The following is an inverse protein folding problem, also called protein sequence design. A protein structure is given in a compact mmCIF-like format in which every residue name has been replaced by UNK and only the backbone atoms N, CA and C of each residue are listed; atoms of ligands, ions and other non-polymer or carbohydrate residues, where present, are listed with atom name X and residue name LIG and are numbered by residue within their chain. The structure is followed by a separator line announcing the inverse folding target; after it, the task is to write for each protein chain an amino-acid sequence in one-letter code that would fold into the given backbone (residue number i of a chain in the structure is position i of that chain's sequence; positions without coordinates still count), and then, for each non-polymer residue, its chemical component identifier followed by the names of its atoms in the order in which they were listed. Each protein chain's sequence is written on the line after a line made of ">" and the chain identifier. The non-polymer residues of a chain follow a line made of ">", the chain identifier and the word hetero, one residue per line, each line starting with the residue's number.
data_IF_214042781483
#
_entry.id   IF_214042781483
#
_cell.length_a   1.000
_cell.length_b   1.000
_cell.length_c   1.000
_cell.angle_alpha   90.00
_cell.angle_beta   90.00
_cell.angle_gamma   90.00
#
_symmetry.space_group_name_H-M   'P 1'
#
loop_
_entity.id
_entity.type
_entity.pdbx_description
1 polymer ?
#
# COMPACT_ATOMS: atom_id res chain seq x y z
N UNK A 1 2.67 31.52 -1.39
CA UNK A 1 1.68 30.51 -0.72
C UNK A 1 2.95 29.74 0.12
N UNK A 2 1.72 29.92 1.26
CA UNK A 2 2.16 29.64 3.04
C UNK A 2 2.13 27.93 2.78
N UNK A 3 2.59 27.36 3.47
CA UNK A 3 2.33 25.84 3.91
C UNK A 3 0.32 25.54 4.27
N UNK A 4 -0.37 26.72 4.94
CA UNK A 4 -1.41 26.37 5.14
C UNK A 4 -2.08 26.93 3.62
N UNK A 5 -2.15 27.31 2.86
CA UNK A 5 -2.15 27.54 1.54
C UNK A 5 -2.33 26.51 0.79
N UNK A 6 -1.05 25.59 0.95
CA UNK A 6 -0.92 23.97 -0.01
C UNK A 6 -2.11 23.15 0.70
N UNK A 7 -2.07 23.11 1.92
CA UNK A 7 -2.90 22.21 2.92
C UNK A 7 -4.72 22.89 2.72
N UNK A 8 -4.71 23.86 2.31
CA UNK A 8 -6.58 24.29 2.20
C UNK A 8 -6.58 23.85 0.57
N UNK A 9 -5.83 24.14 -0.45
CA UNK A 9 -6.00 23.58 -1.68
C UNK A 9 -6.15 22.28 -1.63
N UNK A 10 -4.80 21.36 -0.74
CA UNK A 10 -5.31 19.51 -1.16
C UNK A 10 -6.60 19.60 -0.75
N UNK A 11 -7.19 19.93 0.58
CA UNK A 11 -8.07 19.24 0.56
C UNK A 11 -9.43 19.98 0.14
N UNK A 12 -9.44 21.10 -0.67
CA UNK A 12 -10.58 21.37 -1.51
C UNK A 12 -10.40 20.13 -2.94
N UNK A 13 -9.00 20.24 -3.24
CA UNK A 13 -9.24 18.82 -4.31
C UNK A 13 -9.78 17.69 -3.82
N UNK A 14 -9.61 17.58 -2.66
CA UNK A 14 -9.51 16.16 -1.70
C UNK A 14 -11.68 16.29 -1.96
N UNK A 15 -12.13 17.40 -1.07
CA UNK A 15 -13.68 17.18 -1.38
C UNK A 15 -14.10 17.41 -2.75
N UNK A 16 -13.69 18.08 -3.50
CA UNK A 16 -14.22 18.10 -4.69
C UNK A 16 -14.08 16.27 -6.04
N UNK A 17 -12.83 16.16 -5.28
CA UNK A 17 -12.46 14.86 -6.44
C UNK A 17 -13.76 13.53 -5.80
N UNK A 18 -13.73 13.01 -4.11
CA UNK A 18 -14.14 11.75 -4.18
C UNK A 18 -15.54 12.35 -3.10
N UNK A 19 -16.09 13.61 -3.58
CA UNK A 19 -17.29 13.78 -2.68
C UNK A 19 -17.75 13.49 -1.67
N UNK A 20 -16.96 13.62 -0.47
CA UNK A 20 -17.35 13.58 0.68
C UNK A 20 -18.44 14.48 1.36
N UNK A 21 -19.31 14.16 1.92
CA UNK A 21 -20.34 15.11 2.24
C UNK A 21 -19.82 15.54 3.44
N UNK A 22 -20.39 16.83 3.52
CA UNK A 22 -19.61 17.73 4.90
C UNK A 22 -20.35 17.07 5.85
N UNK A 23 -21.81 16.34 5.65
CA UNK A 23 -22.40 15.44 6.31
C UNK A 23 -21.62 14.29 7.29
N UNK A 24 -20.92 13.70 6.79
CA UNK A 24 -20.24 12.49 7.22
C UNK A 24 -19.09 12.78 7.77
N UNK A 25 -18.72 14.24 7.08
CA UNK A 25 -17.46 14.83 8.24
C UNK A 25 -17.57 15.24 9.73
N UNK A 26 -19.16 15.22 9.94
CA UNK A 26 -19.25 15.61 11.08
C UNK A 26 -20.56 14.53 11.58
N UNK A 27 -20.53 13.63 10.75
CA UNK A 27 -20.83 12.11 11.79
C UNK A 27 -19.23 11.63 12.19
N UNK A 28 -18.45 11.45 11.30
CA UNK A 28 -17.10 10.97 11.83
C UNK A 28 -16.55 11.73 13.25
N UNK A 29 -16.53 13.03 13.28
CA UNK A 29 -15.91 13.38 14.52
C UNK A 29 -16.94 13.64 15.52
N UNK A 30 -18.55 13.48 15.50
CA UNK A 30 -19.13 13.23 16.49
C UNK A 30 -19.16 11.66 16.98
N UNK A 31 -18.36 10.99 16.30
CA UNK A 31 -18.46 9.37 17.01
C UNK A 31 -16.58 9.71 17.88
N UNK A 32 -16.06 10.76 17.59
CA UNK A 32 -14.57 10.83 18.53
C UNK A 32 -14.66 11.59 19.74
N UNK A 33 -16.09 12.06 20.20
CA UNK A 33 -16.23 12.99 21.24
C UNK A 33 -17.02 11.95 22.24
N UNK A 34 -17.65 11.07 22.02
CA UNK A 34 -18.16 10.18 23.53
C UNK A 34 -17.32 9.79 24.06
N UNK A 35 -17.29 10.36 25.71
CA UNK A 35 -16.38 9.24 26.39
C UNK A 35 -16.96 8.19 27.32
N UNK A 36 -16.30 6.97 26.56
CA UNK A 36 -16.87 5.45 27.14
C UNK A 36 -17.06 5.33 28.38
N UNK A 37 -18.64 5.44 28.86
CA UNK A 37 -18.67 5.33 30.41
C UNK A 37 -18.20 4.00 30.80
N UNK A 38 -17.30 3.47 31.26
CA UNK A 38 -17.48 2.00 32.20
C UNK A 38 -18.03 1.65 33.07
N UNK A 39 -19.01 0.53 32.87
CA UNK A 39 -19.65 0.16 33.69
C UNK A 39 -18.87 -1.52 33.64
N UNK A 40 -18.36 -1.12 34.70
CA UNK A 40 -17.67 -2.55 35.59
C UNK A 40 -18.39 -3.50 35.72
N UNK A 41 -18.60 -4.25 34.62
CA UNK A 41 -19.42 -5.56 34.88
C UNK A 41 -18.17 -6.76 35.51
N UNK A 42 -18.64 -7.52 36.31
CA UNK A 42 -17.66 -8.98 36.60
C UNK A 42 -17.95 -9.90 35.65
N UNK A 43 -17.24 -9.88 34.99
CA UNK A 43 -16.97 -11.42 34.04
C UNK A 43 -16.58 -12.87 34.62
N UNK A 44 -17.27 -13.74 35.12
CA UNK A 44 -16.43 -14.90 34.99
C UNK A 44 -16.04 -15.72 34.42
N UNK A 45 -15.03 -16.15 34.43
CA UNK A 45 -13.92 -16.40 33.21
C UNK A 45 -14.68 -17.73 32.57
N UNK A 46 -14.26 -17.91 31.63
CA UNK A 46 -14.48 -19.31 30.58
C UNK A 46 -12.87 -19.50 30.67
N UNK A 47 -12.03 -20.74 31.56
CA UNK A 47 -11.02 -21.13 31.13
C UNK A 47 -10.69 -22.58 30.09
N UNK A 48 -11.30 -22.60 29.00
CA UNK A 48 -10.87 -23.05 28.33
C UNK A 48 -9.84 -23.06 27.30
N UNK A 49 -9.22 -21.57 26.95
CA UNK A 49 -8.26 -20.89 26.31
C UNK A 49 -7.07 -21.30 26.59
N UNK A 50 -6.73 -21.37 27.43
CA UNK A 50 -5.20 -21.64 28.17
C UNK A 50 -4.21 -23.14 27.60
N UNK A 51 -5.43 -24.04 27.46
CA UNK A 51 -4.81 -25.29 26.85
C UNK A 51 -3.79 -25.57 25.76
N UNK A 52 -3.46 -24.12 24.78
CA UNK A 52 -3.00 -24.24 23.70
C UNK A 52 -1.94 -22.60 24.07
N UNK A 53 -0.94 -23.17 24.42
CA UNK A 53 -0.03 -21.88 24.48
C UNK A 53 0.11 -20.74 23.94
N UNK A 54 -0.67 -20.32 22.95
CA UNK A 54 -0.69 -19.43 22.55
C UNK A 54 -1.35 -17.87 22.52
N UNK A 55 -0.45 -17.15 23.19
CA UNK A 55 -0.87 -15.76 24.04
C UNK A 55 -1.50 -15.03 22.84
N UNK A 56 -2.68 -15.18 22.36
CA UNK A 56 -3.13 -14.26 21.52
C UNK A 56 -3.68 -13.16 22.80
N UNK A 57 -3.21 -12.25 23.20
CA UNK A 57 -3.95 -11.13 23.34
C UNK A 57 -4.36 -10.40 22.47
N UNK A 58 -5.73 -9.95 22.81
CA UNK A 58 -6.99 -9.73 22.00
C UNK A 58 -6.66 -7.97 21.90
N UNK A 59 -5.26 -7.30 22.30
CA UNK A 59 -4.72 -6.05 21.70
C UNK A 59 -3.36 -6.38 21.30
N UNK A 60 -3.07 -6.16 20.17
CA UNK A 60 -1.82 -5.76 19.33
C UNK A 60 -0.67 -4.56 19.40
N UNK A 61 -1.78 -4.02 20.22
CA UNK A 61 -1.29 -2.35 20.23
C UNK A 61 0.07 -2.58 21.60
N UNK A 62 0.05 -3.30 22.18
CA UNK A 62 0.87 -3.49 23.43
C UNK A 62 2.41 -4.32 22.77
N UNK A 63 2.08 -4.71 21.86
CA UNK A 63 3.45 -5.70 21.20
C UNK A 63 4.85 -5.09 20.94
N UNK A 64 4.41 -3.40 20.66
CA UNK A 64 5.82 -2.64 20.34
C UNK A 64 5.84 -1.78 21.18
N UNK A 65 7.26 -1.83 22.09
CA UNK A 65 6.87 -1.72 22.96
C UNK A 65 8.10 -0.06 23.12
N UNK A 66 7.33 0.90 23.46
CA UNK A 66 8.23 2.29 23.98
C UNK A 66 8.35 2.02 25.23
N UNK A 67 9.55 2.10 25.51
CA UNK A 67 10.15 1.75 26.85
C UNK A 67 9.24 2.77 28.15
N UNK A 68 8.48 2.34 28.92
CA UNK A 68 8.29 2.91 29.84
C UNK A 68 8.07 1.64 30.96
N UNK A 69 9.20 2.07 31.95
CA UNK A 69 9.22 0.87 33.22
C UNK A 69 7.92 1.51 34.45
N UNK A 70 7.01 0.30 33.92
CA UNK A 70 6.17 0.13 34.67
C UNK A 70 6.28 -1.68 35.17
N UNK A 71 6.69 -1.37 36.55
CA UNK A 71 7.16 -3.27 36.47
C UNK A 71 5.32 -3.23 37.60
N UNK A 72 4.86 -4.25 36.73
CA UNK A 72 3.38 -5.39 37.48
C UNK A 72 3.66 -6.45 36.77
N UNK A 73 3.69 -7.33 37.77
CA UNK A 73 3.97 -8.88 37.57
C UNK A 73 2.85 -9.39 36.56
N UNK A 74 3.05 -9.29 35.46
CA UNK A 74 1.96 -9.75 34.13
C UNK A 74 2.89 -10.86 33.44
N UNK A 75 3.16 -12.08 33.32
CA UNK A 75 3.64 -13.44 33.18
C UNK A 75 3.91 -13.17 31.66
N UNK A 76 5.31 -12.47 31.32
CA UNK A 76 5.64 -12.41 29.84
C UNK A 76 5.96 -14.53 29.74
N UNK A 77 4.37 -14.77 28.93
CA UNK A 77 4.78 -16.04 28.44
C UNK A 77 5.54 -15.73 26.81
N UNK A 78 6.98 -15.84 27.25
CA UNK A 78 7.87 -15.96 26.00
C UNK A 78 7.29 -17.14 25.44
N UNK A 79 6.88 -17.09 24.34
CA UNK A 79 6.71 -18.35 23.34
C UNK A 79 8.31 -18.04 22.49
N UNK A 80 8.95 -19.31 23.37
CA UNK A 80 10.41 -19.30 22.43
C UNK A 80 10.05 -20.10 21.27
N UNK A 81 9.17 -19.52 20.11
CA UNK A 81 9.21 -19.97 19.20
C UNK A 81 10.61 -19.77 18.22
N UNK A 82 11.75 -20.80 17.82
CA UNK A 82 12.69 -20.28 17.17
C UNK A 82 12.51 -19.53 15.70
N UNK A 83 13.62 -18.76 15.55
CA UNK A 83 13.18 -17.85 13.79
C UNK A 83 12.66 -18.61 12.80
N UNK A 84 13.18 -20.19 12.72
CA UNK A 84 12.93 -20.59 11.15
C UNK A 84 11.25 -21.18 11.90
N UNK A 85 10.93 -21.69 13.46
CA UNK A 85 9.25 -22.01 13.56
C UNK A 85 8.48 -20.43 12.84
N UNK A 86 8.61 -19.19 13.24
CA UNK A 86 8.14 -18.26 13.15
C UNK A 86 7.88 -17.84 11.32
N UNK A 87 9.22 -18.03 11.11
CA UNK A 87 9.35 -17.55 9.38
C UNK A 87 8.08 -19.36 8.84
N UNK A 88 8.49 -20.02 9.34
CA UNK A 88 7.78 -21.31 8.50
C UNK A 88 5.70 -20.85 8.80
N UNK A 89 5.88 -20.46 10.39
CA UNK A 89 4.60 -19.99 10.21
C UNK A 89 3.81 -18.75 9.75
N UNK A 90 4.60 -17.83 9.34
CA UNK A 90 4.66 -16.95 7.93
C UNK A 90 3.98 -17.42 7.01
N UNK A 91 4.66 -18.13 6.57
CA UNK A 91 4.90 -18.27 5.31
C UNK A 91 3.47 -19.52 5.37
N UNK A 92 3.23 -20.35 6.01
CA UNK A 92 1.70 -20.70 6.28
C UNK A 92 0.58 -20.15 5.89
N UNK A 93 0.76 -19.19 6.65
CA UNK A 93 -0.58 -17.87 6.68
C UNK A 93 -0.65 -16.97 5.70
N UNK A 94 0.02 -16.36 5.50
CA UNK A 94 0.52 -15.33 4.28
C UNK A 94 0.74 -15.94 2.57
N UNK A 95 1.77 -17.48 3.00
CA UNK A 95 2.01 -17.78 1.40
C UNK A 95 3.33 -17.55 1.29
N UNK A 96 4.07 -19.06 0.28
CA UNK A 96 5.27 -19.26 0.50
C UNK A 96 5.87 -17.72 0.12
N UNK A 97 7.62 -17.47 0.78
CA UNK A 97 8.01 -16.43 -0.23
C UNK A 97 8.34 -16.42 -1.24
N UNK A 98 8.29 -15.55 -1.97
CA UNK A 98 8.35 -14.87 -3.64
C UNK A 98 9.62 -14.75 -4.49
N UNK A 99 10.90 -14.80 -3.14
CA UNK A 99 12.02 -14.32 -3.10
C UNK A 99 12.82 -15.68 -2.77
N UNK A 100 14.13 -16.41 -2.93
CA UNK A 100 15.11 -17.01 -2.18
C UNK A 100 15.31 -16.66 -1.14
N UNK A 101 16.00 -17.33 -0.10
CA UNK A 101 16.10 -17.26 1.53
C UNK A 101 16.97 -16.06 1.17
N UNK A 102 18.19 -16.47 0.46
CA UNK A 102 19.28 -15.65 0.23
C UNK A 102 19.11 -14.34 -0.09
N UNK A 103 18.27 -13.48 -1.01
CA UNK A 103 17.56 -12.71 -1.19
C UNK A 103 16.81 -11.97 -0.43
N UNK A 104 16.12 -12.59 0.26
CA UNK A 104 15.34 -11.87 1.36
C UNK A 104 16.40 -11.68 2.17
N UNK A 105 17.55 -11.96 2.79
CA UNK A 105 18.44 -11.77 3.84
C UNK A 105 19.36 -10.70 3.30
N UNK A 106 19.76 -10.50 1.95
CA UNK A 106 20.29 -9.63 0.99
C UNK A 106 19.58 -8.16 1.96
N UNK A 107 18.46 -8.29 1.60
CA UNK A 107 16.88 -7.07 1.60
C UNK A 107 16.94 -6.71 2.89
N UNK A 108 16.75 -7.79 3.64
CA UNK A 108 16.69 -7.40 5.18
C UNK A 108 18.10 -6.94 5.80
N UNK A 109 18.94 -7.29 5.49
CA UNK A 109 20.32 -6.93 5.69
C UNK A 109 20.56 -5.11 5.10
N UNK A 110 19.77 -4.74 4.16
CA UNK A 110 19.79 -3.26 3.53
C UNK A 110 18.70 -2.68 4.58
N UNK A 111 17.87 -3.02 4.39
CA UNK A 111 16.07 -2.20 4.91
C UNK A 111 16.04 -2.62 6.58
N UNK A 112 16.63 -3.71 6.93
CA UNK A 112 15.82 -3.97 8.79
C UNK A 112 17.55 -3.53 9.54
N UNK A 113 17.30 -1.86 9.66
CA UNK A 113 18.21 -1.29 10.35
C UNK A 113 18.02 -0.07 11.08
N UNK A 114 18.83 0.39 11.96
CA UNK A 114 18.18 1.94 13.31
C UNK A 114 17.07 1.14 13.76
N UNK A 115 15.66 1.73 13.49
CA UNK A 115 14.69 1.50 14.02
C UNK A 115 13.79 0.24 13.79
N UNK A 116 14.96 -0.41 13.01
CA UNK A 116 13.89 -1.35 12.09
C UNK A 116 14.58 -2.88 12.35
N UNK A 117 15.96 -2.36 12.74
CA UNK A 117 16.95 -3.63 13.55
C UNK A 117 16.20 -4.99 13.80
N UNK A 118 14.95 -5.40 14.46
CA UNK A 118 14.28 -6.24 15.30
C UNK A 118 13.55 -6.87 13.69
N UNK A 119 13.43 -5.74 12.58
CA UNK A 119 12.39 -6.53 11.77
C UNK A 119 12.72 -7.34 10.76
N UNK A 120 11.74 -8.48 10.28
CA UNK A 120 12.23 -9.61 9.19
C UNK A 120 11.10 -9.32 7.82
N UNK A 121 11.58 -9.10 6.51
CA UNK A 121 10.61 -9.15 5.13
C UNK A 121 9.89 -10.40 5.00
N UNK A 122 9.18 -10.43 4.75
CA UNK A 122 8.07 -12.00 3.33
C UNK A 122 7.30 -11.01 2.78
N UNK A 123 8.48 -11.23 1.26
CA UNK A 123 7.39 -11.02 0.38
C UNK A 123 6.70 -11.91 0.26
N UNK A 124 5.73 -12.10 -0.76
CA UNK A 124 4.68 -13.27 -1.21
C UNK A 124 3.79 -12.86 -1.78
N UNK A 125 3.27 -13.84 -3.14
CA UNK A 125 2.14 -13.98 -3.69
C UNK A 125 0.88 -14.31 -3.56
N UNK A 126 1.01 -14.51 -2.06
CA UNK A 126 -0.51 -15.71 -1.56
C UNK A 126 -0.32 -16.87 -2.13
N UNK A 127 0.86 -17.49 -2.56
CA UNK A 127 0.45 -19.23 -2.79
C UNK A 127 0.31 -19.90 -1.90
N UNK A 128 -0.16 -20.68 -1.11
CA UNK A 128 -0.43 -20.95 0.13
C UNK A 128 0.91 -22.50 0.25
N UNK A 129 1.14 -22.63 0.95
CA UNK A 129 1.43 -24.34 1.15
C UNK A 129 0.42 -25.21 1.31
N UNK A 130 0.25 -26.08 0.69
CA UNK A 130 -0.43 -27.45 0.53
C UNK A 130 -0.39 -27.99 1.84
N UNK A 131 -1.36 -27.77 3.25
CA UNK A 131 -1.18 -28.14 4.69
C UNK A 131 -2.26 -28.75 4.83
N UNK A 132 -2.94 -30.22 3.94
CA UNK A 132 -3.72 -30.80 4.11
C UNK A 132 -3.36 -31.70 5.50
N UNK A 133 -2.07 -31.44 5.88
CA UNK A 133 -1.62 -32.08 7.45
C UNK A 133 -2.00 -31.17 8.49
N UNK A 134 -2.19 -29.93 8.58
CA UNK A 134 -2.90 -29.42 9.52
C UNK A 134 -3.68 -28.81 9.91
N UNK A 135 -4.91 -30.05 11.15
CA UNK A 135 -6.26 -29.68 10.95
C UNK A 135 -6.04 -28.84 12.56
N UNK A 136 -5.96 -27.43 12.28
CA UNK A 136 -5.82 -26.91 13.37
C UNK A 136 -7.18 -26.21 12.97
N UNK A 137 -8.18 -26.24 13.56
CA UNK A 137 -9.57 -25.45 13.23
C UNK A 137 -10.21 -23.83 13.58
N UNK A 138 -8.47 -23.54 14.16
CA UNK A 138 -8.77 -21.86 14.07
C UNK A 138 -8.08 -21.49 12.63
N UNK A 139 -7.42 -22.16 12.14
CA UNK A 139 -6.64 -21.82 11.15
C UNK A 139 -8.16 -21.92 10.15
N UNK A 140 -8.63 -23.10 9.66
CA UNK A 140 -9.65 -23.26 9.20
C UNK A 140 -10.83 -21.88 9.34
N UNK A 141 -11.11 -21.47 10.60
CA UNK A 141 -11.76 -20.68 11.21
C UNK A 141 -11.67 -19.60 10.62
N UNK A 142 -9.98 -19.15 10.42
CA UNK A 142 -8.97 -17.95 9.62
C UNK A 142 -9.16 -17.86 7.97
N UNK A 143 -9.23 -19.09 7.47
CA UNK A 143 -9.37 -19.35 6.36
C UNK A 143 -10.64 -19.08 5.71
N UNK A 144 -12.34 -19.47 6.21
CA UNK A 144 -13.12 -19.14 6.01
C UNK A 144 -13.75 -17.54 6.07
N UNK A 145 -13.03 -17.04 7.08
CA UNK A 145 -13.08 -15.56 7.16
C UNK A 145 -12.28 -14.61 6.19
N UNK A 146 -11.52 -14.98 5.82
CA UNK A 146 -10.74 -14.15 4.95
C UNK A 146 -11.10 -14.57 3.04
N UNK A 147 -12.02 -15.68 2.90
CA UNK A 147 -12.64 -16.19 1.59
C UNK A 147 -14.05 -15.65 1.99
N UNK A 148 -14.90 -15.21 2.77
CA UNK A 148 -15.67 -14.50 2.90
C UNK A 148 -15.84 -13.06 2.75
N UNK A 149 -14.46 -12.30 3.06
CA UNK A 149 -14.03 -11.24 3.22
C UNK A 149 -13.87 -11.08 1.38
N UNK A 150 -13.29 -11.78 0.85
CA UNK A 150 -12.64 -11.79 -0.67
C UNK A 150 -14.20 -11.75 -1.46
N UNK A 151 -14.86 -12.39 -0.98
CA UNK A 151 -16.40 -12.29 -1.45
C UNK A 151 -17.15 -11.39 -1.46
N UNK A 152 -17.03 -10.45 -0.60
CA UNK A 152 -17.10 -9.32 -0.19
C UNK A 152 -16.84 -8.39 -0.78
N UNK A 153 -15.70 -7.98 -0.56
CA UNK A 153 -14.65 -7.41 -1.86
C UNK A 153 -15.62 -7.26 -3.06
N UNK A 154 -15.96 -8.47 -4.04
CA UNK A 154 -16.13 -8.30 -5.07
C UNK A 154 -17.95 -8.49 -5.70
N UNK A 155 -18.45 -8.78 -4.13
CA UNK A 155 -19.38 -8.32 -4.61
C UNK A 155 -19.92 -6.44 -4.29
N UNK A 156 -19.14 -5.90 -3.74
CA UNK A 156 -19.08 -4.43 -3.47
C UNK A 156 -18.83 -3.72 -4.46
N UNK A 157 -17.79 -4.21 -5.28
CA UNK A 157 -17.35 -3.89 -6.44
C UNK A 157 -18.80 -4.18 -7.99
N UNK A 158 -19.12 -5.43 -7.47
CA UNK A 158 -20.05 -5.37 -8.45
C UNK A 158 -21.06 -5.04 -8.03
N UNK A 159 -21.46 -4.95 -7.04
CA UNK A 159 -23.28 -3.56 -6.92
C UNK A 159 -22.69 -2.49 -7.45
N UNK A 160 -21.74 -1.94 -7.32
CA UNK A 160 -21.88 -0.47 -7.92
C UNK A 160 -21.08 -0.22 -9.61
N UNK A 161 -21.04 -1.63 -10.39
CA UNK A 161 -20.60 -1.78 -11.50
C UNK A 161 -20.66 -0.28 -12.48
N UNK A 162 -21.57 -0.09 -12.75
CA UNK A 162 -21.74 0.82 -13.79
C UNK A 162 -21.07 2.02 -12.90
N UNK A 163 -20.71 2.36 -11.99
CA UNK A 163 -20.44 3.53 -11.07
C UNK A 163 -19.16 3.32 -11.18
N UNK A 164 -18.11 2.56 -10.63
CA UNK A 164 -16.96 1.53 -11.12
C UNK A 164 -16.60 1.53 -12.42
N UNK A 165 -17.21 1.35 -13.45
CA UNK A 165 -17.00 1.38 -14.53
C UNK A 165 -16.76 2.88 -15.54
N UNK A 166 -17.45 3.55 -14.75
CA UNK A 166 -17.61 4.89 -15.21
C UNK A 166 -16.05 5.34 -14.52
N UNK A 167 -15.93 5.28 -13.42
CA UNK A 167 -14.95 5.85 -12.72
C UNK A 167 -13.75 5.71 -13.03
N UNK A 168 -13.29 4.12 -14.41
CA UNK A 168 -12.23 3.74 -14.55
C UNK A 168 -12.15 4.41 -15.92
N UNK A 169 -13.43 4.23 -16.02
CA UNK A 169 -12.94 5.73 -17.78
C UNK A 169 -12.88 6.92 -17.46
N UNK A 170 -13.18 7.50 -16.95
CA UNK A 170 -12.91 8.47 -16.52
C UNK A 170 -11.33 9.02 -16.24
N UNK A 171 -11.30 7.98 -15.40
CA UNK A 171 -9.41 7.95 -14.80
C UNK A 171 -8.18 7.86 -15.95
N UNK A 172 -8.90 7.17 -16.81
CA UNK A 172 -8.33 6.53 -17.86
C UNK A 172 -8.01 7.18 -18.91
N UNK A 173 -9.00 8.38 -18.90
CA UNK A 173 -8.80 9.75 -20.04
C UNK A 173 -8.19 10.57 -19.11
N UNK A 174 -8.19 10.89 -18.16
CA UNK A 174 -7.26 11.65 -16.81
C UNK A 174 -5.63 11.54 -17.48
N UNK A 175 -5.59 10.18 -16.94
CA UNK A 175 -4.04 9.64 -17.44
C UNK A 175 -3.89 9.76 -18.92
N UNK A 176 -4.28 9.30 -19.61
CA UNK A 176 -4.08 9.59 -21.09
C UNK A 176 -3.63 11.24 -21.45
N UNK A 177 -4.86 11.25 -20.88
CA UNK A 177 -4.56 13.60 -21.16
C UNK A 177 -3.33 13.69 -20.85
N UNK A 178 -2.73 13.02 -19.58
CA UNK A 178 -1.87 14.12 -18.86
C UNK A 178 -0.14 13.24 -19.63
N UNK A 179 -0.47 12.18 -20.09
CA UNK A 179 0.52 11.13 -20.60
C UNK A 179 0.92 12.10 -22.08
N UNK A 180 -0.20 12.50 -22.89
CA UNK A 180 0.16 12.68 -23.92
C UNK A 180 0.26 14.62 -23.83
N UNK A 181 0.33 15.38 -22.85
CA UNK A 181 0.52 16.29 -22.41
C UNK A 181 1.99 16.38 -22.56
N UNK A 182 2.41 15.24 -21.50
CA UNK A 182 4.08 15.51 -21.31
C UNK A 182 4.92 15.15 -22.42
N UNK A 183 3.93 13.76 -23.58
CA UNK A 183 4.48 13.66 -24.61
C UNK A 183 4.81 14.82 -25.73
N UNK A 184 3.91 15.94 -25.63
CA UNK A 184 3.91 17.09 -26.59
C UNK A 184 5.40 17.71 -26.35
N UNK A 185 6.39 17.23 -27.63
CA UNK A 185 7.55 18.29 -27.82
C UNK A 185 7.32 19.80 -27.30
N UNK A 186 7.90 19.91 -26.14
CA UNK A 186 7.92 21.22 -25.51
C UNK A 186 9.14 21.99 -26.02
N UNK A 187 8.97 23.37 -26.32
CA UNK A 187 10.41 24.24 -26.95
C UNK A 187 11.01 24.66 -25.39
N UNK A 188 11.96 23.81 -25.61
CA UNK A 188 13.02 24.56 -24.79
C UNK A 188 14.04 25.48 -25.47
N UNK A 189 14.59 26.60 -24.59
CA UNK A 189 15.36 27.52 -25.14
C UNK A 189 17.08 26.94 -25.20
N UNK A 190 17.97 26.63 -26.65
CA UNK A 190 18.86 26.22 -26.60
C UNK A 190 19.73 26.75 -26.95
N UNK A 191 21.37 26.29 -27.11
CA UNK A 191 22.49 26.69 -27.39
C UNK A 191 22.15 26.54 -29.17
N UNK A 192 21.33 25.26 -29.39
CA UNK A 192 21.55 24.52 -30.77
C UNK A 192 20.03 24.34 -31.03
N UNK A 193 20.05 24.16 -32.42
CA UNK A 193 18.64 24.04 -33.07
C UNK A 193 17.29 25.04 -34.00
N UNK A 194 16.49 24.91 -33.96
CA UNK A 194 15.99 26.30 -34.75
C UNK A 194 15.78 27.28 -34.46
N UNK A 195 16.50 28.68 -35.55
CA UNK A 195 16.66 29.64 -34.56
C UNK A 195 14.82 30.61 -34.28
N UNK A 196 15.05 30.84 -33.21
CA UNK A 196 13.88 31.91 -32.21
C UNK A 196 14.11 33.26 -32.77
N UNK A 197 13.38 33.98 -34.01
CA UNK A 197 13.40 35.30 -34.52
C UNK A 197 13.05 35.88 -33.88
N UNK A 198 12.36 36.02 -32.69
CA UNK A 198 11.84 36.89 -31.62
C UNK A 198 12.74 37.20 -30.67
N UNK A 199 13.75 35.92 -30.50
CA UNK A 199 14.73 35.89 -29.47
C UNK A 199 16.28 36.18 -30.46
N UNK A 200 16.25 36.07 -31.31
CA UNK A 200 17.61 36.78 -31.96
C UNK A 200 18.33 37.56 -31.46
N UNK A 201 17.84 38.38 -31.09
CA UNK A 201 18.80 40.04 -30.97
C UNK A 201 18.88 39.79 -30.19
N UNK A 202 19.10 39.08 -28.91
CA UNK A 202 19.31 39.09 -27.83
C UNK A 202 20.90 38.43 -27.41
N UNK A 203 21.28 37.54 -28.81
CA UNK A 203 22.16 36.89 -29.18
C UNK A 203 23.50 38.28 -29.69
N UNK A 204 23.14 38.98 -30.06
CA UNK A 204 23.85 40.50 -30.86
C UNK A 204 24.00 41.40 -28.94
N UNK A 205 22.92 41.74 -28.74
CA UNK A 205 22.75 43.00 -27.93
C UNK A 205 23.31 42.32 -25.99
N UNK A 206 22.82 40.92 -26.06
CA UNK A 206 23.01 40.79 -24.53
C UNK A 206 24.17 38.82 -24.35
N UNK A 207 24.46 38.81 -25.40
CA UNK A 207 25.62 37.70 -25.48
C UNK A 207 25.09 36.62 -25.33
N UNK A 208 23.77 36.54 -25.51
CA UNK A 208 23.15 35.18 -24.66
C UNK A 208 22.68 34.31 -25.73
N UNK A 209 23.25 33.15 -25.75
CA UNK A 209 23.77 32.54 -26.70
C UNK A 209 22.16 31.47 -27.07
N UNK A 210 21.38 31.56 -26.01
CA UNK A 210 20.35 30.75 -25.83
C UNK A 210 19.23 31.03 -26.48
N UNK A 211 19.28 31.62 -28.45
CA UNK A 211 18.41 32.03 -29.07
C UNK A 211 17.63 30.84 -29.75
N UNK A 212 18.06 29.94 -29.51
CA UNK A 212 17.55 28.27 -30.33
C UNK A 212 15.96 27.96 -29.69
N UNK A 213 15.64 27.30 -30.99
CA UNK A 213 14.41 26.64 -29.97
C UNK A 213 14.42 25.37 -30.17
N UNK A 214 14.99 23.91 -29.13
CA UNK A 214 15.03 22.60 -29.43
C UNK A 214 13.71 22.01 -28.89
N UNK A 215 13.26 21.28 -29.63
CA UNK A 215 11.93 20.66 -29.04
C UNK A 215 12.62 19.22 -28.63
N UNK A 216 12.55 19.58 -26.89
CA UNK A 216 12.97 18.17 -26.27
C UNK A 216 10.96 17.50 -26.01
N UNK A 217 11.48 16.00 -26.56
CA UNK A 217 10.12 15.22 -26.01
C UNK A 217 10.86 14.45 -24.93
N UNK A 218 9.94 15.05 -23.98
CA UNK A 218 10.38 13.73 -22.86
C UNK A 218 9.59 12.54 -22.62
N UNK A 219 10.51 11.47 -22.99
CA UNK A 219 9.95 9.72 -23.27
C UNK A 219 9.07 9.43 -22.04
N UNK A 220 8.27 9.87 -21.52
CA UNK A 220 7.42 9.37 -20.82
C UNK A 220 6.95 8.02 -20.85
N UNK A 221 7.03 7.16 -22.34
CA UNK A 221 7.08 5.67 -22.24
C UNK A 221 7.24 4.99 -21.55
N UNK A 222 8.26 5.29 -20.53
CA UNK A 222 9.06 4.66 -19.58
C UNK A 222 8.54 4.70 -18.04
N UNK A 223 7.35 4.94 -17.82
CA UNK A 223 7.03 5.53 -16.55
C UNK A 223 6.12 4.10 -15.98
N UNK A 224 6.49 3.44 -14.93
CA UNK A 224 6.45 2.53 -13.95
C UNK A 224 5.57 3.13 -12.58
N UNK A 225 4.41 2.30 -12.46
CA UNK A 225 3.53 2.37 -10.97
C UNK A 225 3.16 1.29 -10.33
N UNK A 226 3.80 2.07 -9.03
CA UNK A 226 3.60 0.71 -7.75
C UNK A 226 2.19 1.19 -7.34
N UNK A 227 1.60 0.26 -7.31
CA UNK A 227 0.42 0.66 -6.04
C UNK A 227 0.90 0.10 -4.64
N UNK A 228 0.52 0.34 -3.46
CA UNK A 228 0.57 -0.26 -1.92
C UNK A 228 -0.26 0.09 -1.13
N UNK A 229 -1.20 -1.15 -0.90
CA UNK A 229 -2.08 -0.74 0.38
C UNK A 229 -2.12 -1.04 1.32
N UNK A 230 -2.42 -0.54 2.48
CA UNK A 230 -2.46 -0.91 3.89
C UNK A 230 -3.21 -1.48 4.09
N UNK A 231 -2.75 -2.96 4.75
CA UNK A 231 -3.07 -3.77 4.81
C UNK A 231 -3.45 -4.11 6.34
N UNK A 232 -3.21 -2.61 7.18
CA UNK A 232 -3.55 -3.22 9.10
C UNK A 232 -4.37 -3.10 9.28
N UNK A 233 -4.87 -3.10 10.49
CA UNK A 233 -6.14 -3.69 11.22
C UNK A 233 -7.22 -2.24 11.51
N UNK A 234 -6.30 -1.41 11.10
CA UNK A 234 -7.15 -0.04 11.02
C UNK A 234 -8.27 0.00 10.04
N UNK A 235 -7.78 -0.29 8.45
CA UNK A 235 -8.76 -0.98 7.86
C UNK A 235 -9.60 -1.30 7.88
N UNK A 236 -9.87 -2.33 8.49
CA UNK A 236 -10.89 -3.55 8.63
C UNK A 236 -12.50 -3.37 7.87
N UNK A 237 -12.77 -1.84 8.53
CA UNK A 237 -13.78 -1.56 7.94
C UNK A 237 -14.34 -0.97 6.43
N UNK A 238 -12.75 -0.74 5.94
CA UNK A 238 -12.61 -0.19 4.69
C UNK A 238 -12.28 -1.23 3.45
N UNK A 239 -11.93 -2.53 3.91
CA UNK A 239 -11.33 -3.36 3.13
C UNK A 239 -12.06 -3.53 1.51
N UNK A 240 -13.55 -3.79 1.68
CA UNK A 240 -13.86 -3.66 0.15
C UNK A 240 -13.86 -2.30 -0.50
N UNK A 241 -13.72 -1.11 0.07
CA UNK A 241 -13.39 0.25 -0.35
C UNK A 241 -11.80 0.44 -1.39
N UNK A 242 -10.80 -0.17 -0.11
CA UNK A 242 -9.70 -0.12 -0.57
C UNK A 242 -9.77 -1.01 -1.55
N UNK A 243 -9.87 -2.54 -1.52
CA UNK A 243 -9.91 -2.96 -2.83
C UNK A 243 -10.34 -2.76 -4.18
N UNK A 244 -11.36 -2.44 -3.78
CA UNK A 244 -12.01 -1.69 -4.95
C UNK A 244 -11.57 -0.74 -5.55
N UNK A 245 -10.87 0.31 -5.01
CA UNK A 245 -10.17 1.56 -5.23
C UNK A 245 -8.91 0.91 -5.98
N UNK A 246 -8.00 -0.06 -5.34
CA UNK A 246 -6.81 -0.42 -5.88
C UNK A 246 -6.92 -1.08 -7.33
N UNK A 247 -8.14 -1.57 -7.30
CA UNK A 247 -8.48 -2.44 -8.55
C UNK A 247 -8.67 -1.73 -9.47
N UNK A 248 -9.83 -0.37 -9.58
CA UNK A 248 -9.76 0.74 -10.26
C UNK A 248 -8.99 1.81 -10.66
N UNK A 249 -7.85 1.93 -9.90
CA UNK A 249 -6.41 2.68 -10.38
C UNK A 249 -5.47 1.84 -11.43
N UNK A 250 -5.47 0.07 -10.56
CA UNK A 250 -4.51 -0.60 -11.44
C UNK A 250 -5.43 -0.92 -13.26
N UNK A 251 -6.17 -0.94 -13.17
CA UNK A 251 -7.26 -1.40 -14.35
C UNK A 251 -7.36 -0.41 -15.32
N UNK A 252 -7.20 1.15 -14.91
CA UNK A 252 -6.94 2.54 -15.49
C UNK A 252 -5.91 2.51 -16.35
N UNK A 253 -4.70 2.18 -15.28
CA UNK A 253 -3.46 2.40 -15.79
C UNK A 253 -3.35 0.86 -16.76
N UNK A 254 -3.83 0.03 -16.49
CA UNK A 254 -3.52 -1.16 -17.70
C UNK A 254 -4.09 -0.62 -19.08
N UNK A 255 -5.21 -0.02 -18.62
CA UNK A 255 -5.65 0.25 -19.80
C UNK A 255 -5.11 1.93 -20.86
N UNK A 256 -4.36 2.48 -20.18
CA UNK A 256 -3.46 3.15 -20.22
C UNK A 256 -1.90 2.72 -21.07
N UNK A 257 -1.60 1.60 -20.98
CA UNK A 257 -0.67 1.07 -21.43
C UNK A 257 0.54 0.97 -19.90
N UNK A 258 0.05 1.65 -19.16
CA UNK A 258 1.03 2.16 -18.27
C UNK A 258 1.52 0.97 -17.18
N UNK A 259 3.20 0.26 -17.20
CA UNK A 259 3.20 -1.10 -16.22
C UNK A 259 2.90 -0.70 -14.86
N UNK A 260 1.99 -2.01 -14.11
CA UNK A 260 1.33 -1.45 -12.81
C UNK A 260 1.98 -2.51 -12.12
N UNK A 261 2.23 -2.30 -10.98
CA UNK A 261 2.46 -3.40 -9.47
C UNK A 261 1.67 -3.19 -8.58
N UNK A 262 0.61 -4.21 -8.15
CA UNK A 262 0.17 -3.78 -6.90
C UNK A 262 0.16 -5.06 -5.62
N UNK A 263 0.84 -4.31 -4.81
CA UNK A 263 1.12 -5.02 -3.21
C UNK A 263 0.28 -4.50 -2.31
N UNK A 264 0.10 -5.32 -1.11
CA UNK A 264 -0.11 -4.80 0.31
C UNK A 264 0.52 -4.98 1.42
N UNK A 265 0.65 -4.36 2.25
CA UNK A 265 1.32 -4.45 3.41
C UNK A 265 0.80 -4.77 4.74
N UNK A 266 1.28 -5.72 5.48
CA UNK A 266 0.84 -5.34 7.24
C UNK A 266 2.05 -6.31 7.52
N UNK A 267 1.78 -5.79 9.37
CA UNK A 267 3.05 -6.17 9.85
C UNK A 267 2.66 -7.11 11.30
N UNK A 268 3.37 -8.29 11.62
CA UNK A 268 2.85 -9.31 12.62
C UNK A 268 3.94 -9.83 13.18
N UNK A 269 4.32 -9.81 14.62
CA UNK A 269 4.99 -10.35 15.28
C UNK A 269 6.35 -10.16 14.68
N UNK A 270 6.99 -9.17 14.30
CA UNK A 270 8.11 -8.75 14.05
C UNK A 270 8.47 -8.49 12.39
N UNK A 271 7.77 -9.44 11.80
CA UNK A 271 7.48 -9.68 10.03
C UNK A 271 6.94 -8.73 9.72
N UNK A 272 7.33 -7.79 8.44
CA UNK A 272 6.57 -6.74 7.25
C UNK A 272 6.26 -7.77 6.67
N UNK A 273 5.06 -7.98 6.19
CA UNK A 273 4.80 -8.67 5.36
C UNK A 273 3.99 -7.95 4.20
N UNK A 274 4.85 -8.27 2.77
CA UNK A 274 4.88 -7.33 1.31
C UNK A 274 3.87 -8.47 0.70
N UNK A 275 2.91 -8.29 0.65
CA UNK A 275 1.61 -9.67 -0.68
C UNK A 275 1.70 -8.76 -2.09
N UNK A 276 2.04 -9.62 -2.94
CA UNK A 276 2.26 -9.19 -4.45
C UNK A 276 1.08 -9.23 -5.07
N UNK A 277 0.31 -8.63 -5.23
CA UNK A 277 -1.30 -9.25 -6.35
C UNK A 277 -0.82 -9.23 -7.37
N UNK A 278 -0.21 -8.73 -7.89
CA UNK A 278 0.00 -8.30 -9.72
C UNK A 278 1.69 -7.84 -9.61
N UNK A 279 1.94 -8.19 -11.28
CA UNK A 279 3.29 -7.80 -10.85
C UNK A 279 3.36 -6.58 -12.39
N UNK A 280 4.09 -6.24 -12.75
CA UNK A 280 3.88 -5.40 -13.93
C UNK A 280 3.48 -5.73 -15.60
N UNK A 281 3.82 -7.08 -16.17
CA UNK A 281 3.96 -7.91 -17.26
C UNK A 281 2.40 -8.85 -16.92
N UNK A 282 1.56 -8.37 -15.85
CA UNK A 282 0.18 -9.28 -15.73
C UNK A 282 -0.86 -8.35 -15.26
N UNK A 283 -1.43 -7.73 -16.55
CA UNK A 283 -2.57 -6.85 -16.40
C UNK A 283 -4.00 -8.24 -15.93
N UNK A 284 -3.57 -9.63 -16.34
CA UNK A 284 -4.62 -10.28 -16.18
C UNK A 284 -4.97 -10.68 -14.51
N UNK A 285 -4.05 -10.47 -13.88
CA UNK A 285 -3.99 -10.46 -12.53
C UNK A 285 -4.45 -9.53 -11.45
N UNK A 286 -5.53 -8.54 -12.36
CA UNK A 286 -5.74 -7.64 -11.95
C UNK A 286 -7.04 -8.05 -10.94
N UNK A 287 -7.96 -9.21 -10.73
CA UNK A 287 -9.06 -9.66 -9.80
C UNK A 287 -8.24 -10.16 -9.29
N UNK A 288 -6.94 -10.30 -8.56
CA UNK A 288 -6.29 -10.69 -7.31
C UNK A 288 -6.28 -9.47 -6.10
N UNK A 289 -6.43 -8.56 -6.91
CA UNK A 289 -6.51 -7.21 -5.74
C UNK A 289 -7.89 -7.54 -4.79
N UNK A 290 -8.87 -8.74 -5.28
CA UNK A 290 -10.01 -8.35 -4.65
C UNK A 290 -9.96 -9.28 -3.27
N UNK A 291 -8.31 -10.33 -3.52
CA UNK A 291 -8.07 -11.06 -2.36
C UNK A 291 -7.59 -10.35 -1.27
N UNK A 292 -7.51 -8.56 -1.19
CA UNK A 292 -7.27 -8.08 0.05
C UNK A 292 -7.77 -8.24 0.93
N UNK A 293 -7.16 -8.47 2.15
CA UNK A 293 -7.94 -8.62 3.74
C UNK A 293 -6.66 -8.00 4.62
N UNK A 294 -7.62 -6.81 5.30
CA UNK A 294 -6.48 -6.67 6.29
C UNK A 294 -6.11 -7.29 7.80
N UNK A 295 -5.26 -7.10 8.40
CA UNK A 295 -4.05 -8.12 8.74
C UNK A 295 -3.28 -7.14 10.10
N UNK A 296 -3.40 -7.42 11.23
CA UNK A 296 -1.70 -7.11 11.57
C UNK A 296 -1.93 -6.05 12.26
N UNK A 297 -1.05 -5.12 12.73
CA UNK A 297 -0.33 -3.93 12.53
C UNK A 297 0.22 -3.03 11.36
N UNK A 298 0.44 -1.90 11.09
CA UNK A 298 1.13 -1.38 10.18
C UNK A 298 2.75 -1.00 10.81
N UNK A 299 3.47 -0.61 9.81
CA UNK A 299 5.06 -0.44 9.82
C UNK A 299 4.91 0.53 8.44
N UNK A 300 4.62 1.46 8.22
CA UNK A 300 5.02 2.12 6.93
C UNK A 300 5.89 2.62 6.36
N UNK A 301 7.08 2.71 7.69
CA UNK A 301 8.52 3.27 6.89
C UNK A 301 9.28 1.68 5.97
N UNK A 302 8.98 0.45 6.93
CA UNK A 302 9.68 -0.37 6.39
C UNK A 302 8.83 -0.94 5.16
N UNK A 303 7.45 -0.76 5.10
CA UNK A 303 6.88 -1.44 3.58
C UNK A 303 7.10 -0.88 2.54
N UNK A 304 7.40 0.82 2.91
CA UNK A 304 7.24 1.94 2.05
C UNK A 304 9.21 1.90 1.63
N UNK A 305 10.42 1.59 2.29
CA UNK A 305 11.58 1.56 2.14
C UNK A 305 10.94 -0.24 1.32
N UNK A 306 10.61 -1.19 1.90
CA UNK A 306 10.92 -2.81 1.47
C UNK A 306 10.09 -2.19 -0.97
N UNK A 307 8.88 -1.16 -0.80
CA UNK A 307 8.63 -1.42 -2.28
C UNK A 307 9.40 -0.76 -2.60
N UNK A 308 10.07 0.70 -2.58
CA UNK A 308 11.27 1.42 -3.00
C UNK A 308 12.48 1.07 -3.83
N UNK A 309 12.72 -0.50 -2.56
CA UNK A 309 14.00 -1.49 -3.04
C UNK A 309 13.22 -2.23 -4.26
N UNK A 310 12.00 -2.56 -4.13
CA UNK A 310 11.63 -3.61 -5.51
C UNK A 310 11.46 -2.47 -6.49
N UNK A 311 10.93 -1.13 -6.41
CA UNK A 311 11.33 0.09 -7.54
C UNK A 311 12.49 -0.09 -8.50
N UNK A 312 13.67 0.36 -7.22
CA UNK A 312 14.93 0.27 -7.91
C UNK A 312 15.31 -0.71 -8.30
N UNK A 313 14.73 -1.80 -8.15
CA UNK A 313 15.41 -3.55 -9.05
C UNK A 313 15.03 -3.11 -10.37
N UNK A 314 13.95 -2.62 -10.95
CA UNK A 314 12.77 -2.42 -12.39
C UNK A 314 14.23 -1.82 -13.19
N UNK A 315 14.27 -1.93 -14.68
CA UNK A 315 14.54 -0.99 -15.39
C UNK A 315 13.53 -0.01 -16.08
N UNK A 316 12.69 0.47 -15.33
CA UNK A 316 11.58 2.05 -15.95
C UNK A 316 12.65 2.96 -15.08
N UNK A 317 12.72 3.87 -16.02
CA UNK A 317 13.35 5.18 -15.81
C UNK A 317 12.55 5.85 -14.64
N UNK A 318 11.43 6.25 -14.77
CA UNK A 318 10.10 7.07 -14.05
C UNK A 318 9.35 5.89 -13.54
N UNK A 319 9.84 5.98 -12.25
CA UNK A 319 8.77 5.51 -11.46
C UNK A 319 8.22 6.02 -9.85
N UNK A 320 6.76 5.76 -10.40
CA UNK A 320 5.82 6.36 -9.13
C UNK A 320 4.91 5.53 -8.24
N UNK A 321 5.14 5.82 -6.86
CA UNK A 321 4.65 5.01 -5.82
C UNK A 321 3.19 5.74 -5.26
N UNK A 322 1.70 4.89 -5.62
CA UNK A 322 1.00 5.35 -5.14
C UNK A 322 0.39 4.72 -3.18
N UNK A 323 0.57 5.34 -2.62
CA UNK A 323 0.19 4.34 -0.98
C UNK A 323 -1.09 4.66 -0.66
N UNK A 324 -1.85 4.00 -0.84
CA UNK A 324 -3.73 3.74 -0.28
C UNK A 324 -3.63 3.14 1.20
N UNK A 325 -3.62 4.42 2.23
CA UNK A 325 -3.84 4.74 3.90
C UNK A 325 -4.50 5.42 4.37
N UNK A 326 -5.22 5.34 5.36
CA UNK A 326 -5.80 5.93 6.37
C UNK A 326 -5.56 7.26 7.23
#
# INVERSE_FOLDING_TARGET
>A
MTTEDIVERTKELFTRWFQISTEERKRAKRRLITPALHKRGKRQGTSSLRRFGLGLTEHPENAYGGSSQGQGPDAQVKTKMSAEELRSFMETKYGKSAFPQRETEKIEQSLCSGSHAACHLLFTNGERVDTSKIQNGFEALSRQREAAQIAKNRACYEADICRNRAAIASLTGKIQNSVLLHLQPAPVKANSGRINGRMAWRAAVMNDERVFIKNEQDDMGDLAVDILLDASTSQKNRQETVSAQGYMIAESLARCGVPCRVMSFCSMTGYTIVRIFRDYDRPADNSKIFEYVSNGCNRDGLAIAAAHYLMNGTPYEHKLLIVLSD
#
